data_IF_524496526783
#
_entry.id   IF_524496526783
#
_cell.length_a   1.000
_cell.length_b   1.000
_cell.length_c   1.000
_cell.angle_alpha   90.00
_cell.angle_beta   90.00
_cell.angle_gamma   90.00
#
_symmetry.space_group_name_H-M   'P 1'
#
loop_
_entity.id
_entity.type
_entity.pdbx_description
1 polymer ?
#
# COMPACT_ATOMS: atom_id res chain seq x y z
N UNK A 1 -7.85 -4.33 -11.23
CA UNK A 1 -8.60 -4.17 -10.35
C UNK A 1 -9.70 -5.09 -10.49
N UNK A 2 -10.45 -5.29 -9.66
CA UNK A 2 -11.54 -6.71 -9.22
C UNK A 2 -12.41 -5.76 -8.47
N UNK A 3 -13.69 -5.60 -9.14
CA UNK A 3 -14.71 -5.22 -8.07
C UNK A 3 -15.18 -6.20 -7.38
N UNK A 4 -15.83 -6.41 -6.10
CA UNK A 4 -15.29 -5.29 -4.92
C UNK A 4 -13.69 -5.38 -4.21
N UNK A 5 -13.55 -6.78 -4.42
CA UNK A 5 -12.14 -6.90 -3.93
C UNK A 5 -10.70 -6.11 -3.90
N UNK A 6 -10.77 -5.99 -4.66
CA UNK A 6 -9.63 -5.01 -5.28
C UNK A 6 -9.58 -3.32 -6.29
N UNK A 7 -9.33 -2.66 -5.00
CA UNK A 7 -9.61 -1.20 -5.33
C UNK A 7 -8.16 -0.73 -4.98
N UNK A 8 -8.25 0.45 -6.13
CA UNK A 8 -6.45 1.14 -5.77
C UNK A 8 -7.14 2.82 -6.01
N UNK A 9 -6.18 3.18 -5.03
CA UNK A 9 -6.40 4.82 -4.60
C UNK A 9 -5.29 5.81 -4.73
N UNK A 10 -5.43 6.72 -5.61
CA UNK A 10 -4.33 7.86 -5.79
C UNK A 10 -5.05 8.65 -4.57
N UNK A 11 -4.06 9.52 -3.49
CA UNK A 11 -4.62 10.72 -2.56
C UNK A 11 -3.88 11.86 -3.31
N UNK A 12 -4.61 12.77 -3.68
CA UNK A 12 -4.01 14.42 -4.04
C UNK A 12 -4.12 14.93 -2.54
N UNK A 13 -2.93 15.21 -1.78
CA UNK A 13 -3.07 15.52 -0.32
C UNK A 13 -2.63 16.58 -0.22
N UNK A 14 -3.16 17.87 0.34
CA UNK A 14 -2.85 19.39 0.63
C UNK A 14 -2.51 19.96 2.03
N UNK A 15 -2.21 20.53 2.84
CA UNK A 15 -2.10 21.12 3.74
C UNK A 15 -1.23 20.43 4.72
N UNK A 16 -0.95 19.25 4.33
CA UNK A 16 0.21 18.38 5.53
C UNK A 16 1.65 18.59 5.35
N UNK A 17 3.28 18.39 6.39
CA UNK A 17 4.26 18.22 6.20
C UNK A 17 4.44 17.10 5.23
N UNK A 18 5.18 16.92 4.23
CA UNK A 18 5.88 15.29 3.63
C UNK A 18 5.78 14.16 4.24
N UNK A 19 4.86 13.63 3.44
CA UNK A 19 4.91 11.65 3.93
C UNK A 19 5.81 11.32 4.11
N UNK A 20 6.11 10.17 4.86
CA UNK A 20 7.50 9.19 5.20
C UNK A 20 7.83 8.53 4.21
N UNK A 21 8.99 8.32 3.97
CA UNK A 21 9.80 8.05 2.92
C UNK A 21 8.89 6.36 2.46
N UNK A 22 9.03 5.60 3.26
CA UNK A 22 8.37 4.27 3.58
C UNK A 22 6.84 4.42 2.77
N UNK A 23 6.08 5.23 2.73
CA UNK A 23 4.51 5.80 2.05
C UNK A 23 5.06 6.00 0.78
N UNK A 24 6.03 6.11 0.11
CA UNK A 24 6.12 7.08 -1.07
C UNK A 24 7.08 5.74 -2.25
N UNK A 25 7.15 4.84 -1.84
CA UNK A 25 7.63 3.67 -2.88
C UNK A 25 6.43 4.17 -4.09
N UNK A 26 7.72 3.30 -5.35
CA UNK A 26 6.77 3.44 -6.77
C UNK A 26 5.50 2.49 -6.82
N UNK A 27 4.31 2.88 -6.67
CA UNK A 27 3.38 2.06 -6.79
C UNK A 27 3.08 1.03 -8.24
N UNK A 28 2.83 -0.06 -7.62
CA UNK A 28 2.67 -1.13 -8.94
C UNK A 28 1.84 -0.61 -9.79
N UNK A 29 1.62 -0.63 -11.38
CA UNK A 29 0.36 -0.50 -12.48
C UNK A 29 -0.77 -1.37 -11.48
N UNK A 30 -2.00 -0.72 -11.65
CA UNK A 30 -3.11 -1.13 -10.72
C UNK A 30 -3.26 -2.35 -12.43
N UNK A 31 -3.99 -3.50 -11.55
CA UNK A 31 -3.91 -4.80 -12.77
C UNK A 31 -4.75 -6.04 -11.88
N UNK A 32 -5.67 -6.82 -12.61
CA UNK A 32 -6.02 -7.31 -11.96
C UNK A 32 -5.53 -8.63 -11.51
N UNK A 33 -4.02 -8.74 -11.80
CA UNK A 33 -2.53 -9.75 -11.59
C UNK A 33 -2.18 -9.14 -10.17
N UNK A 34 -2.24 -7.97 -9.88
CA UNK A 34 -1.34 -7.02 -8.57
C UNK A 34 -1.70 -7.43 -7.66
N UNK A 35 -1.09 -8.47 -6.42
CA UNK A 35 -1.51 -8.81 -5.27
C UNK A 35 -0.49 -8.22 -3.83
N UNK A 36 -0.63 -8.34 -2.78
CA UNK A 36 0.52 -8.08 -2.08
C UNK A 36 1.28 -8.98 -2.20
N UNK A 37 3.12 -8.44 -1.76
CA UNK A 37 4.04 -9.70 -1.38
C UNK A 37 3.68 -10.69 -0.74
N UNK A 38 4.07 -12.24 -0.74
CA UNK A 38 3.95 -13.16 0.27
C UNK A 38 4.53 -12.23 1.85
N UNK A 39 5.48 -11.80 2.19
CA UNK A 39 6.16 -11.16 2.79
C UNK A 39 5.08 -10.19 3.55
N UNK A 40 4.33 -9.32 3.15
CA UNK A 40 3.24 -9.05 3.63
C UNK A 40 2.24 -9.02 4.12
N UNK A 41 1.63 -9.91 3.08
CA UNK A 41 0.45 -10.74 3.18
C UNK A 41 0.49 -12.03 5.08
N UNK A 42 2.29 -12.25 4.82
CA UNK A 42 2.35 -13.11 6.02
C UNK A 42 2.68 -11.86 7.40
N UNK A 43 2.67 -10.96 7.25
CA UNK A 43 3.09 -9.61 7.83
C UNK A 43 3.98 -9.77 8.68
N UNK A 44 5.53 -9.73 7.91
CA UNK A 44 6.82 -10.18 8.32
C UNK A 44 7.15 -8.60 8.66
N UNK A 45 8.28 -8.90 9.69
CA UNK A 45 8.57 -7.49 10.60
C UNK A 45 9.35 -6.10 9.43
N UNK A 46 9.62 -6.47 8.13
CA UNK A 46 10.29 -6.01 7.23
C UNK A 46 8.83 -5.65 6.43
N UNK A 47 8.07 -5.92 6.23
CA UNK A 47 7.24 -5.49 4.98
C UNK A 47 5.79 -5.14 6.04
N UNK A 48 5.60 -4.44 7.48
CA UNK A 48 4.44 -4.06 7.59
C UNK A 48 4.94 -2.92 8.61
N UNK A 49 4.09 -1.65 8.80
CA UNK A 49 4.34 -0.47 9.68
C UNK A 49 4.42 -0.82 10.61
N UNK A 50 5.16 -0.19 11.83
CA UNK A 50 4.91 0.03 13.20
C UNK A 50 3.62 -0.19 13.71
N UNK A 51 3.24 -1.10 14.21
CA UNK A 51 1.43 -0.81 14.85
C UNK A 51 0.20 -1.03 14.26
N UNK A 52 0.85 -1.89 13.12
CA UNK A 52 -0.43 -1.56 11.83
C UNK A 52 -1.93 -2.16 12.50
N UNK A 53 -2.53 -1.30 11.85
CA UNK A 53 -3.67 -1.87 12.06
C UNK A 53 -5.02 -2.72 11.59
N UNK A 54 -5.67 -3.90 12.21
CA UNK A 54 -5.68 -5.38 11.87
C UNK A 54 -7.38 -5.37 11.77
#
# INVERSE_FOLDING_TARGET
MIFPFNIFYNFYIEGIPPLPAKLLGEPVPPSPSAAPTPAAKDTKPHATIPNFTN
#
